data_IF_483067905490
#
_entry.id   IF_483067905490
#
_cell.length_a   1.000
_cell.length_b   1.000
_cell.length_c   1.000
_cell.angle_alpha   90.00
_cell.angle_beta   90.00
_cell.angle_gamma   90.00
#
_symmetry.space_group_name_H-M   'P 1'
#
loop_
_entity.id
_entity.type
_entity.pdbx_description
1 polymer ?
#
# COMPACT_ATOMS: atom_id res chain seq x y z
N UNK A 1 12.11 -12.38 24.00
CA UNK A 1 11.00 -12.15 22.86
C UNK A 1 11.70 -10.75 22.31
N UNK A 2 11.69 -10.64 20.99
CA UNK A 2 11.65 -9.34 19.98
C UNK A 2 10.36 -8.74 19.81
N UNK A 3 11.07 -7.65 20.46
CA UNK A 3 10.05 -6.68 20.20
C UNK A 3 9.96 -5.74 19.16
N UNK A 4 10.99 -5.79 18.04
CA UNK A 4 11.61 -5.15 17.18
C UNK A 4 11.05 -6.07 15.77
N UNK A 5 9.86 -6.20 15.33
CA UNK A 5 8.82 -6.71 14.19
C UNK A 5 9.83 -6.05 13.02
N UNK A 6 10.53 -4.50 13.00
CA UNK A 6 10.55 -4.00 11.85
C UNK A 6 9.67 -3.13 10.94
N UNK A 7 9.79 -1.64 10.36
CA UNK A 7 8.89 -1.11 9.80
C UNK A 7 8.47 -1.90 8.25
N UNK A 8 7.47 -2.14 7.82
CA UNK A 8 6.97 -1.79 6.39
C UNK A 8 6.24 -0.65 5.95
N UNK A 9 6.19 -0.92 4.80
CA UNK A 9 5.93 0.23 3.71
C UNK A 9 4.80 -0.46 3.11
N UNK A 10 3.54 0.52 3.03
CA UNK A 10 2.63 -0.06 2.78
C UNK A 10 2.16 0.69 1.58
N UNK A 11 1.89 0.39 0.18
CA UNK A 11 1.63 1.10 -0.98
C UNK A 11 0.33 0.76 -1.75
N UNK A 12 -0.38 2.17 -2.07
CA UNK A 12 -1.79 1.72 -3.03
C UNK A 12 -1.41 2.70 -4.41
N UNK A 13 -1.04 1.70 -5.10
CA UNK A 13 -0.48 2.20 -6.42
C UNK A 13 -2.27 2.96 -7.31
N UNK A 14 -1.81 3.97 -7.95
CA UNK A 14 -2.48 4.31 -8.78
C UNK A 14 -1.73 5.41 -9.95
N UNK A 15 -2.24 5.30 -10.81
CA UNK A 15 -1.83 5.88 -12.54
C UNK A 15 -1.60 7.77 -12.09
N UNK A 16 -2.25 8.03 -11.31
CA UNK A 16 -2.27 9.56 -10.86
C UNK A 16 -1.33 9.86 -9.70
N UNK A 17 -1.81 9.42 -8.34
CA UNK A 17 -1.83 9.18 -7.30
C UNK A 17 -1.34 8.12 -6.34
N UNK A 18 -0.49 7.81 -6.05
CA UNK A 18 0.13 6.32 -5.16
C UNK A 18 0.20 6.82 -3.85
N UNK A 19 -0.57 6.35 -2.68
CA UNK A 19 -0.78 6.70 -1.18
C UNK A 19 0.35 5.96 -0.63
N UNK A 20 0.98 6.33 0.46
CA UNK A 20 1.94 5.42 1.45
C UNK A 20 1.61 5.52 2.61
N UNK A 21 1.82 4.40 3.34
CA UNK A 21 2.00 4.24 4.86
C UNK A 21 3.61 3.51 5.59
N UNK A 22 3.45 3.53 6.35
CA UNK A 22 4.01 2.49 7.25
C UNK A 22 3.81 2.33 8.36
N UNK A 23 4.65 1.39 9.20
CA UNK A 23 3.83 0.49 10.22
C UNK A 23 5.48 1.48 11.72
N UNK A 24 4.60 0.79 12.57
CA UNK A 24 5.90 1.24 13.78
C UNK A 24 6.99 -0.19 13.92
N UNK A 25 8.18 0.06 14.53
CA UNK A 25 8.98 -1.19 14.69
C UNK A 25 8.23 -1.99 15.29
N UNK A 26 7.68 -1.79 15.98
CA UNK A 26 6.98 -3.36 16.59
C UNK A 26 5.76 -3.87 15.80
N UNK A 27 5.33 -3.66 14.63
CA UNK A 27 4.74 -3.92 13.66
C UNK A 27 3.48 -3.85 14.29
N UNK A 28 2.51 -2.78 14.74
CA UNK A 28 1.41 -2.51 15.10
C UNK A 28 0.88 -1.88 14.65
N UNK A 29 0.54 -0.87 14.47
CA UNK A 29 0.15 -0.05 14.21
C UNK A 29 0.69 0.65 12.74
N UNK A 30 -0.02 0.82 11.67
CA UNK A 30 0.19 1.73 10.79
C UNK A 30 -0.36 3.24 10.40
N UNK A 31 0.26 3.82 9.50
CA UNK A 31 0.45 5.83 9.87
C UNK A 31 0.47 5.83 8.00
N UNK A 32 -0.48 6.53 7.91
CA UNK A 32 -0.41 7.39 6.19
C UNK A 32 0.58 7.88 6.08
N UNK A 33 1.43 8.18 5.15
CA UNK A 33 2.90 9.32 5.17
C UNK A 33 2.68 9.93 4.34
N UNK A 34 2.15 10.29 3.32
CA UNK A 34 2.46 10.67 2.30
C UNK A 34 1.67 10.08 1.01
N UNK A 35 1.39 11.07 -0.54
CA UNK A 35 0.92 10.74 -1.82
C UNK A 35 1.91 11.10 -2.71
N UNK A 36 2.26 10.31 -3.18
CA UNK A 36 3.56 10.44 -4.59
C UNK A 36 2.28 11.26 -5.89
N UNK A 37 3.04 11.66 -6.54
CA UNK A 37 2.49 12.50 -7.88
C UNK A 37 3.40 12.43 -8.59
N UNK A 38 4.28 11.49 -8.73
CA UNK A 38 5.31 11.54 -9.70
C UNK A 38 4.97 11.02 -11.29
N UNK A 39 5.46 11.60 -12.28
CA UNK A 39 4.58 11.42 -13.84
C UNK A 39 4.94 9.87 -13.97
N UNK A 40 4.50 9.00 -14.54
CA UNK A 40 4.98 8.00 -14.75
C UNK A 40 4.86 6.75 -13.86
N UNK A 41 4.85 6.13 -14.51
CA UNK A 41 4.53 4.14 -13.38
C UNK A 41 6.33 4.29 -12.68
N UNK A 42 7.20 4.57 -13.60
CA UNK A 42 9.26 4.37 -12.93
C UNK A 42 9.51 5.43 -12.32
N UNK A 43 8.76 6.28 -12.17
CA UNK A 43 9.27 7.78 -11.45
C UNK A 43 8.83 7.57 -10.31
N UNK A 44 6.97 6.71 -10.09
CA UNK A 44 6.56 6.54 -8.94
C UNK A 44 7.23 5.49 -7.87
N UNK A 45 8.02 4.34 -9.00
CA UNK A 45 8.62 3.23 -8.30
C UNK A 45 9.85 3.32 -7.90
N UNK A 46 10.70 4.54 -8.43
CA UNK A 46 12.04 4.81 -8.26
C UNK A 46 11.53 5.95 -6.58
N UNK A 47 10.47 6.51 -6.43
CA UNK A 47 9.86 7.14 -5.06
C UNK A 47 9.45 6.26 -4.65
N UNK A 48 8.95 5.29 -4.38
CA UNK A 48 8.29 4.35 -3.40
C UNK A 48 9.74 3.79 -2.86
N UNK A 49 10.59 3.46 -3.58
CA UNK A 49 11.77 2.17 -3.28
C UNK A 49 12.86 3.27 -2.43
N UNK A 50 12.64 4.50 -2.85
CA UNK A 50 13.60 6.06 -1.80
C UNK A 50 13.07 5.44 -0.67
N UNK A 51 11.63 5.69 -0.40
CA UNK A 51 11.31 6.06 0.71
C UNK A 51 11.25 5.16 1.96
N UNK A 52 11.34 3.84 1.36
CA UNK A 52 11.00 2.79 1.81
C UNK A 52 12.41 2.31 2.36
N UNK A 53 14.07 2.60 1.52
CA UNK A 53 14.92 2.43 1.57
C UNK A 53 15.70 3.75 3.16
N UNK A 54 14.90 4.66 2.69
CA UNK A 54 15.36 5.98 4.26
C UNK A 54 14.94 5.95 5.37
N UNK A 55 13.25 5.32 5.04
CA UNK A 55 12.93 4.53 6.22
C UNK A 55 13.52 3.51 6.99
N UNK A 56 13.93 2.33 6.03
CA UNK A 56 14.48 1.40 6.60
C UNK A 56 13.35 0.42 7.00
N UNK A 57 12.77 0.56 5.75
CA UNK A 57 11.55 -0.64 5.96
C UNK A 57 12.39 -2.25 5.91
N UNK A 58 11.60 -3.10 6.19
CA UNK A 58 12.01 -4.59 5.67
C UNK A 58 11.40 -5.07 4.49
N UNK A 59 9.72 -4.74 4.22
CA UNK A 59 9.03 -4.99 3.48
C UNK A 59 8.15 -3.96 2.86
N UNK A 60 7.60 -4.28 2.03
CA UNK A 60 6.63 -3.26 1.24
C UNK A 60 6.09 -4.29 1.08
N UNK A 61 4.58 -3.69 1.40
CA UNK A 61 3.23 -4.37 0.69
C UNK A 61 2.54 -3.45 0.04
N UNK A 62 1.95 -4.01 -1.02
CA UNK A 62 1.12 -3.85 -2.09
C UNK A 62 -0.31 -4.04 -2.04
N UNK A 63 -1.39 -3.11 -2.27
CA UNK A 63 -2.62 -3.62 -2.38
C UNK A 63 -3.17 -3.98 -3.89
N UNK A 64 -3.38 -5.47 -3.62
CA UNK A 64 -3.33 -5.75 -5.38
C UNK A 64 -5.15 -5.71 -5.10
N UNK A 65 -6.06 -4.66 -6.13
CA UNK A 65 -7.45 -5.35 -6.80
C UNK A 65 -7.67 -6.20 -7.55
N UNK A 66 -7.94 -7.06 -6.47
CA UNK A 66 -8.78 -8.01 -7.69
C UNK A 66 -10.46 -8.42 -7.62
N UNK A 67 -11.12 -8.58 -8.96
CA UNK A 67 -12.41 -8.32 -8.87
C UNK A 67 -12.87 -9.90 -7.76
N UNK A 68 -14.18 -9.56 -7.51
CA UNK A 68 -14.76 -10.19 -6.33
C UNK A 68 -14.58 -11.55 -6.46
N UNK A 69 -14.94 -12.43 -7.89
CA UNK A 69 -14.85 -14.12 -8.30
C UNK A 69 -12.96 -14.31 -7.75
N UNK A 70 -11.90 -13.36 -7.54
CA UNK A 70 -10.67 -13.74 -7.65
C UNK A 70 -9.90 -13.33 -8.67
N UNK A 71 -10.59 -13.20 -9.92
CA UNK A 71 -9.80 -13.56 -10.95
C UNK A 71 -9.25 -11.43 -11.48
N UNK A 72 -8.12 -11.44 -11.65
CA UNK A 72 -7.44 -10.03 -11.86
C UNK A 72 -7.73 -9.39 -12.97
N UNK A 73 -8.20 -8.27 -13.32
CA UNK A 73 -8.15 -7.15 -14.20
C UNK A 73 -7.26 -6.64 -14.33
N UNK A 74 -7.98 -5.72 -15.21
CA UNK A 74 -6.47 -4.32 -15.56
C UNK A 74 -5.57 -4.12 -14.98
N UNK A 75 -6.43 -3.66 -13.59
CA UNK A 75 -6.02 -2.88 -12.60
C UNK A 75 -4.91 -3.58 -11.65
N UNK A 76 -5.18 -4.96 -11.30
CA UNK A 76 -4.60 -5.72 -11.04
C UNK A 76 -2.73 -6.27 -12.06
N UNK A 77 -3.30 -6.33 -13.15
CA UNK A 77 -2.06 -6.50 -14.06
C UNK A 77 -1.00 -5.09 -13.72
N UNK A 78 -1.74 -4.38 -13.93
CA UNK A 78 -1.01 -2.64 -14.17
C UNK A 78 -0.24 -2.90 -12.67
N UNK A 79 -0.77 -3.02 -11.11
CA UNK A 79 -0.26 -3.11 -10.27
C UNK A 79 0.73 -4.23 -10.08
N UNK A 80 0.76 -5.59 -10.67
CA UNK A 80 2.00 -6.43 -10.69
C UNK A 80 3.20 -5.47 -11.96
N UNK A 81 2.78 -5.03 -12.71
CA UNK A 81 3.75 -4.56 -13.40
C UNK A 81 4.67 -3.38 -12.61
N UNK A 82 4.03 -2.71 -11.95
CA UNK A 82 4.65 -2.01 -11.28
C UNK A 82 5.47 -2.42 -10.03
N UNK A 83 4.99 -3.49 -9.32
CA UNK A 83 5.35 -4.10 -8.47
C UNK A 83 6.84 -4.87 -9.22
N UNK A 84 6.84 -5.31 -9.77
CA UNK A 84 8.01 -5.99 -10.97
C UNK A 84 8.98 -4.90 -11.36
N UNK A 85 8.46 -3.77 -11.57
CA UNK A 85 9.61 -2.54 -11.83
C UNK A 85 10.19 -2.01 -10.30
N UNK A 86 9.51 -2.01 -9.33
CA UNK A 86 9.85 -1.89 -8.06
C UNK A 86 10.88 -2.81 -7.38
N UNK A 87 10.91 -4.30 -7.82
CA UNK A 87 11.45 -5.02 -7.27
C UNK A 87 12.87 -5.28 -8.19
N UNK A 88 13.22 -4.48 -9.25
CA UNK A 88 14.49 -4.00 -10.14
C UNK A 88 15.06 -3.10 -9.02
N UNK A 89 14.58 -2.55 -8.62
CA UNK A 89 15.07 -1.01 -8.28
C UNK A 89 15.65 -1.32 -6.50
N UNK A 90 14.84 -2.01 -5.79
CA UNK A 90 15.46 -2.51 -4.21
C UNK A 90 15.44 -4.14 -4.00
N UNK A 91 16.20 -4.18 -3.40
CA UNK A 91 16.60 -5.39 -2.44
C UNK A 91 15.45 -6.07 -1.37
N UNK A 92 14.34 -5.04 -0.84
CA UNK A 92 13.62 -5.28 -0.24
C UNK A 92 12.14 -6.15 -0.70
N UNK A 93 12.16 -6.99 0.14
CA UNK A 93 10.95 -8.15 0.01
C UNK A 93 9.36 -7.58 -0.35
N UNK A 94 8.80 -7.76 -1.57
CA UNK A 94 7.57 -6.99 -1.98
C UNK A 94 6.68 -8.31 -1.92
N UNK A 95 5.36 -8.06 -0.83
CA UNK A 95 4.24 -8.75 -0.89
C UNK A 95 3.33 -8.00 -1.06
N UNK A 96 2.24 -8.80 -1.96
CA UNK A 96 0.95 -8.38 -2.45
C UNK A 96 -0.15 -8.65 -1.11
N UNK A 97 -1.06 -7.79 -1.07
CA UNK A 97 -2.37 -8.00 0.01
C UNK A 97 -3.35 -7.70 -0.71
N UNK A 98 -4.49 -8.76 -1.06
CA UNK A 98 -5.56 -9.09 -1.91
C UNK A 98 -6.76 -8.07 -0.87
N UNK A 99 -6.92 -6.65 -1.66
CA UNK A 99 -7.73 -5.65 -1.11
C UNK A 99 -9.36 -6.26 -0.89
N UNK A 100 -9.53 -7.41 -1.28
CA UNK A 100 -10.99 -7.91 -1.30
C UNK A 100 -10.88 -8.50 0.06
N UNK A 101 -9.93 -8.99 0.93
CA UNK A 101 -9.84 -9.49 2.16
C UNK A 101 -9.80 -8.13 3.19
N UNK A 102 -10.15 -6.71 2.56
CA UNK A 102 -10.26 -5.68 3.62
C UNK A 102 -11.62 -4.74 3.60
N UNK A 103 -11.89 -3.88 4.06
CA UNK A 103 -12.66 -2.72 4.00
C UNK A 103 -12.58 -1.79 2.85
N UNK A 104 -11.24 -2.11 1.97
CA UNK A 104 -10.86 -0.95 1.37
C UNK A 104 -12.02 -0.91 0.33
N UNK A 105 -12.80 -1.76 -0.09
CA UNK A 105 -14.02 -1.39 -1.34
C UNK A 105 -15.26 -0.69 -0.74
N UNK A 106 -15.43 -0.29 0.88
CA UNK A 106 -16.06 0.21 1.61
C UNK A 106 -15.66 1.90 1.05
N UNK A 107 -14.42 2.20 1.64
CA UNK A 107 -14.21 3.15 1.46
C UNK A 107 -13.66 4.03 0.15
N UNK A 108 -14.19 2.80 -0.62
CA UNK A 108 -13.85 3.48 -2.33
C UNK A 108 -15.16 3.68 -2.51
N UNK A 109 -16.41 3.16 -1.80
CA UNK A 109 -17.46 3.77 -2.07
C UNK A 109 -17.50 4.77 -1.98
N UNK A 110 -17.57 4.86 -0.48
CA UNK A 110 -17.66 5.95 0.68
C UNK A 110 -17.23 7.63 -0.82
N UNK A 111 -16.38 7.22 -1.20
CA UNK A 111 -15.06 8.28 -1.92
C UNK A 111 -15.63 8.88 -3.22
N UNK A 112 -16.95 7.41 -3.75
CA UNK A 112 -17.48 7.64 -4.98
C UNK A 112 -19.04 8.52 -5.11
N UNK A 113 -19.23 8.96 -3.63
CA UNK A 113 -20.39 9.85 -3.22
C UNK A 113 -20.20 11.23 -3.41
N UNK A 114 -18.86 11.49 -3.40
CA UNK A 114 -18.54 12.91 -4.06
C UNK A 114 -18.87 14.06 -3.48
N UNK A 115 -19.29 13.58 -1.97
CA UNK A 115 -19.61 14.50 -0.75
C UNK A 115 -18.21 15.18 -0.02
N UNK A 116 -17.11 15.05 -0.51
CA UNK A 116 -15.89 15.66 -0.02
C UNK A 116 -15.12 15.87 -1.23
N UNK A 117 -13.89 17.33 -1.02
CA UNK A 117 -13.23 17.73 -1.69
C UNK A 117 -11.85 17.14 -1.94
N UNK A 118 -11.44 18.27 -2.72
CA UNK A 118 -9.53 17.67 -3.25
C UNK A 118 -9.07 17.12 -2.06
N UNK A 119 -8.91 17.96 -1.09
CA UNK A 119 -8.43 17.66 -0.26
C UNK A 119 -8.62 16.29 0.78
N UNK A 120 -10.26 16.00 0.74
CA UNK A 120 -10.21 14.72 1.34
C UNK A 120 -9.66 13.32 0.64
N UNK A 121 -10.01 13.80 -0.98
CA UNK A 121 -9.64 12.80 -1.53
C UNK A 121 -7.79 12.30 -1.49
N UNK A 122 -7.02 13.22 -1.35
CA UNK A 122 -5.44 13.08 -1.05
C UNK A 122 -5.55 12.65 0.60
N UNK A 123 -6.40 12.40 1.58
CA UNK A 123 -6.16 11.85 3.16
C UNK A 123 -7.14 10.54 2.75
N UNK A 124 -7.90 10.38 1.97
CA UNK A 124 -8.42 9.10 1.50
C UNK A 124 -7.02 8.14 0.52
N UNK A 125 -6.41 8.82 -0.39
CA UNK A 125 -5.32 7.71 -0.58
C UNK A 125 -3.91 7.75 0.04
N UNK A 126 -3.87 8.43 1.68
CA UNK A 126 -2.96 7.58 2.41
C UNK A 126 -3.75 6.53 3.02
N UNK A 127 -4.89 7.14 3.38
CA UNK A 127 -5.92 6.07 4.47
C UNK A 127 -6.11 4.81 3.29
N UNK A 128 -5.79 4.83 2.76
CA UNK A 128 -6.08 3.36 1.97
C UNK A 128 -4.66 2.54 1.54
N UNK A 129 -3.86 3.42 2.30
CA UNK A 129 -2.32 2.49 2.39
C UNK A 129 -2.29 2.29 3.48
N UNK A 130 -2.66 2.97 4.53
CA UNK A 130 -3.08 2.64 5.91
C UNK A 130 -3.72 1.54 6.02
N UNK A 131 -5.22 1.14 5.58
CA UNK A 131 -5.55 0.22 5.33
C UNK A 131 -5.15 -0.92 4.79
N UNK A 132 -4.24 -0.80 3.83
CA UNK A 132 -3.86 -1.75 3.56
C UNK A 132 -2.46 -2.50 4.14
N UNK A 133 -1.98 -2.02 4.72
CA UNK A 133 -0.70 -2.27 6.10
C UNK A 133 -1.43 -2.81 7.04
N UNK A 134 -2.31 -2.03 7.36
CA UNK A 134 -3.04 -2.10 8.67
C UNK A 134 -3.92 -3.58 8.38
N UNK A 135 -3.95 -3.89 7.77
CA UNK A 135 -5.50 -5.57 7.44
C UNK A 135 -4.19 -6.16 7.31
N UNK A 136 -2.86 -6.05 6.63
CA UNK A 136 -1.80 -6.88 6.14
C UNK A 136 -1.01 -7.43 7.94
N UNK A 137 -1.32 -6.32 8.53
CA UNK A 137 -0.19 -6.67 9.80
C UNK A 137 -1.17 -7.58 10.37
N UNK A 138 -2.43 -7.36 10.75
CA UNK A 138 -3.15 -7.69 11.85
C UNK A 138 -3.43 -9.03 11.32
N UNK A 139 -3.61 -9.39 10.05
CA UNK A 139 -3.80 -10.80 9.15
C UNK A 139 -2.36 -11.92 9.76
N UNK A 140 -1.27 -10.89 9.48
CA UNK A 140 -0.43 -11.50 9.89
C UNK A 140 0.60 -12.40 11.28
N UNK A 141 0.02 -11.01 12.33
CA UNK A 141 -0.37 -11.57 13.41
C UNK A 141 -1.06 -12.71 14.19
N UNK A 142 -2.49 -12.68 13.41
CA UNK A 142 -3.14 -13.30 13.81
C UNK A 142 -3.00 -14.41 13.24
N UNK A 143 -2.33 -14.63 12.17
CA UNK A 143 -1.56 -15.94 11.64
C UNK A 143 -0.16 -16.81 12.88
N UNK A 144 0.34 -16.09 13.36
CA UNK A 144 1.40 -15.92 14.07
C UNK A 144 1.66 -16.29 15.87
N UNK A 145 0.02 -16.74 16.21
CA UNK A 145 -0.24 -17.10 17.15
C UNK A 145 -0.69 -18.59 17.23
#
# INVERSE_FOLDING_TARGET
>A
MNLNHGKYLGVDYGDVRTGISECDVSGMLASGICTIREGGMKNTAVRVAKEAEERGCKKIVVGLPKNMDGSEGDRAKTVRIFAEILSELTSIPIEFYDERMSTMQAYRFLDGTGTFGKKRKESIDTLSAEIILQNYIDRERAAAK
#
